data_IF_647831583486
#
_entry.id   IF_647831583486
#
_cell.length_a   1.000
_cell.length_b   1.000
_cell.length_c   1.000
_cell.angle_alpha   90.00
_cell.angle_beta   90.00
_cell.angle_gamma   90.00
#
_symmetry.space_group_name_H-M   'P 1'
#
loop_
_entity.id
_entity.type
_entity.pdbx_description
1 polymer ?
#
# COMPACT_ATOMS: atom_id res chain seq x y z
N UNK A 1 -15.43 -25.85 3.47
CA UNK A 1 -14.72 -25.37 2.19
C UNK A 1 -13.85 -24.13 2.74
N UNK A 2 -12.54 -24.35 2.96
CA UNK A 2 -11.81 -23.32 3.50
C UNK A 2 -11.70 -22.51 2.01
N UNK A 3 -11.91 -21.17 1.77
CA UNK A 3 -11.70 -19.65 1.68
C UNK A 3 -10.16 -19.78 1.17
N UNK A 4 -9.83 -20.24 0.00
CA UNK A 4 -8.22 -19.98 0.02
C UNK A 4 -8.30 -18.47 -0.11
N UNK A 5 -7.83 -17.78 0.66
CA UNK A 5 -7.22 -16.19 0.84
C UNK A 5 -5.70 -16.44 0.24
N UNK A 6 -6.34 -16.83 -1.35
CA UNK A 6 -5.01 -16.50 -1.62
C UNK A 6 -4.33 -14.91 -1.77
N UNK A 7 -3.29 -15.03 -0.70
CA UNK A 7 -2.28 -13.43 -0.74
C UNK A 7 -2.00 -13.38 -2.22
N UNK A 8 -2.51 -12.55 -2.78
CA UNK A 8 -2.66 -11.98 -4.32
C UNK A 8 -1.59 -10.78 -3.97
N UNK A 9 0.04 -11.64 -4.02
CA UNK A 9 1.41 -10.73 -4.56
C UNK A 9 0.83 -9.66 -5.47
N UNK A 10 1.12 -8.20 -5.06
CA UNK A 10 0.41 -7.36 -5.97
C UNK A 10 1.92 -6.94 -6.34
N UNK A 11 2.48 -7.62 -8.02
CA UNK A 11 3.79 -7.53 -8.30
C UNK A 11 3.61 -5.39 -9.03
N UNK A 12 4.49 -4.49 -8.29
CA UNK A 12 4.41 -3.50 -8.66
C UNK A 12 5.68 -3.01 -9.83
N UNK A 13 5.79 -2.23 -11.03
CA UNK A 13 6.63 -2.35 -11.83
C UNK A 13 7.10 -0.89 -11.24
N UNK A 14 8.46 -0.55 -11.46
CA UNK A 14 8.88 0.78 -10.93
C UNK A 14 8.41 2.34 -11.21
N UNK A 15 7.75 2.13 -12.64
CA UNK A 15 6.86 3.26 -12.73
C UNK A 15 5.74 3.26 -11.94
N UNK A 16 5.32 2.47 -11.71
CA UNK A 16 3.82 1.96 -10.53
C UNK A 16 4.11 2.82 -9.03
N UNK A 17 5.85 2.26 -8.79
CA UNK A 17 6.72 2.76 -7.52
C UNK A 17 6.58 4.31 -7.67
N UNK A 18 7.39 4.54 -8.60
CA UNK A 18 7.14 6.44 -8.80
C UNK A 18 5.90 7.32 -8.65
N UNK A 19 4.65 6.62 -9.29
CA UNK A 19 3.37 7.40 -9.26
C UNK A 19 3.18 7.61 -7.68
N UNK A 20 3.29 6.46 -7.00
CA UNK A 20 2.58 5.89 -5.79
C UNK A 20 3.26 6.80 -4.81
N UNK A 21 4.56 7.35 -4.84
CA UNK A 21 5.20 8.30 -4.37
C UNK A 21 4.91 9.57 -4.46
N UNK A 22 5.19 10.04 -5.63
CA UNK A 22 4.54 11.07 -5.98
C UNK A 22 3.14 11.45 -5.61
N UNK A 23 2.19 10.58 -5.04
CA UNK A 23 0.94 10.68 -4.49
C UNK A 23 1.38 10.74 -2.84
N UNK A 24 2.18 10.17 -2.57
CA UNK A 24 2.34 10.32 -1.08
C UNK A 24 3.14 11.56 -0.91
N UNK A 25 3.92 11.75 -1.85
CA UNK A 25 5.07 12.81 -1.52
C UNK A 25 4.31 14.62 -1.91
N UNK A 26 3.09 14.78 -2.67
CA UNK A 26 2.28 15.70 -3.10
C UNK A 26 1.32 16.24 -1.75
N UNK A 27 1.47 17.15 -1.43
CA UNK A 27 0.61 18.01 -0.49
C UNK A 27 -0.66 18.20 -0.40
N UNK A 28 -1.15 18.34 -2.20
CA UNK A 28 -2.29 18.29 -2.32
C UNK A 28 -3.61 17.28 -2.39
N UNK A 29 -2.64 15.71 -2.29
CA UNK A 29 -3.62 14.75 -2.67
C UNK A 29 -4.10 14.56 -0.89
N UNK A 30 -5.56 14.28 -1.38
CA UNK A 30 -6.12 13.79 0.15
C UNK A 30 -5.33 12.36 1.01
N UNK A 31 -5.98 12.56 2.06
CA UNK A 31 -4.97 12.01 3.10
C UNK A 31 -5.51 10.83 2.91
N UNK A 32 -6.94 10.37 2.41
CA UNK A 32 -7.38 8.73 1.86
C UNK A 32 -6.16 8.04 0.95
N UNK A 33 -5.92 9.20 -0.14
CA UNK A 33 -5.28 8.67 -1.53
C UNK A 33 -3.72 8.33 -1.03
N UNK A 34 -3.57 9.59 -0.27
CA UNK A 34 -2.08 9.19 0.63
C UNK A 34 -1.99 7.64 1.30
N UNK A 35 -3.07 7.41 1.90
CA UNK A 35 -3.10 6.22 2.64
C UNK A 35 -3.47 5.00 1.53
N UNK A 36 -4.10 5.03 0.87
CA UNK A 36 -4.41 3.94 -0.29
C UNK A 36 -3.11 3.80 -0.97
N UNK A 37 -2.17 4.55 -1.26
CA UNK A 37 -1.03 4.77 -2.12
C UNK A 37 0.28 4.07 -1.03
N UNK A 38 0.32 4.19 0.35
CA UNK A 38 0.95 3.41 1.26
C UNK A 38 0.48 2.27 1.24
N UNK A 39 -0.58 1.43 1.67
CA UNK A 39 -0.89 0.18 1.44
C UNK A 39 -0.84 -0.48 0.27
N UNK A 40 -0.86 0.52 -1.00
CA UNK A 40 -0.38 -0.96 -2.06
C UNK A 40 1.06 -0.55 -2.14
N UNK A 41 1.78 0.27 -1.43
CA UNK A 41 3.08 0.00 -1.86
C UNK A 41 3.45 -1.00 -0.93
N UNK A 42 3.06 -0.78 0.14
CA UNK A 42 3.69 -2.43 1.21
C UNK A 42 3.37 -3.45 0.67
N UNK A 43 2.08 -3.68 0.31
CA UNK A 43 1.58 -5.10 -0.40
C UNK A 43 2.23 -5.48 -1.15
N UNK A 44 2.59 -4.53 -2.23
CA UNK A 44 3.51 -5.14 -3.49
C UNK A 44 5.49 -5.19 -2.95
N UNK A 45 5.69 -5.00 -1.62
CA UNK A 45 6.95 -5.27 -1.18
C UNK A 45 6.67 -6.52 -0.46
N UNK A 46 5.64 -7.31 -0.51
CA UNK A 46 5.24 -8.45 0.32
C UNK A 46 5.03 -7.97 1.48
N UNK A 47 4.76 -6.88 2.41
CA UNK A 47 4.33 -6.69 3.56
C UNK A 47 3.02 -6.56 3.43
N UNK A 48 2.38 -7.72 4.43
CA UNK A 48 0.73 -7.71 5.34
C UNK A 48 0.26 -6.08 5.67
N UNK A 49 -0.50 -5.76 5.11
CA UNK A 49 -1.41 -5.06 5.82
C UNK A 49 -1.84 -4.77 7.34
N UNK A 50 -1.15 -5.72 7.96
CA UNK A 50 -0.77 -5.54 9.47
C UNK A 50 0.35 -4.93 9.86
N UNK A 51 1.23 -4.84 9.19
CA UNK A 51 2.40 -4.21 9.10
C UNK A 51 2.53 -3.16 9.19
N UNK A 52 1.82 -2.60 8.00
CA UNK A 52 1.60 -1.39 7.48
C UNK A 52 0.82 -0.42 8.48
N UNK A 53 -0.20 -0.86 8.87
CA UNK A 53 -1.23 -0.51 9.91
C UNK A 53 -0.66 -0.45 11.05
N UNK A 54 0.21 -1.16 11.88
CA UNK A 54 1.60 -1.30 13.20
C UNK A 54 2.29 -0.11 12.56
N UNK A 55 3.18 0.44 11.30
CA UNK A 55 4.05 0.96 11.34
C UNK A 55 3.23 2.79 11.57
N UNK A 56 2.21 2.57 11.00
CA UNK A 56 1.67 4.09 10.96
C UNK A 56 0.85 4.47 11.93
N UNK A 57 0.41 3.82 12.82
CA UNK A 57 -0.24 3.94 14.30
C UNK A 57 -1.03 4.19 13.80
N UNK A 58 -1.87 3.89 12.83
CA UNK A 58 -3.80 3.65 12.82
C UNK A 58 -4.51 2.56 13.92
N UNK A 59 -4.86 3.14 15.04
CA UNK A 59 -5.91 2.41 16.20
C UNK A 59 -7.06 2.42 15.77
#
# INVERSE_FOLDING_TARGET
>A
MGRKSTRQEIELSDGDRERLEDVIGNPRSLQKHVWRARIVMELGSGCGLAETMRRTGMS
#
